data_IF_677181590064
#
_entry.id   IF_677181590064
#
_cell.length_a   1.000
_cell.length_b   1.000
_cell.length_c   1.000
_cell.angle_alpha   90.00
_cell.angle_beta   90.00
_cell.angle_gamma   90.00
#
_symmetry.space_group_name_H-M   'P 1'
#
loop_
_entity.id
_entity.type
_entity.pdbx_description
1 polymer ?
#
# COMPACT_ATOMS: atom_id res chain seq x y z
N UNK A 1 -9.29 -11.57 -21.49
CA UNK A 1 -9.93 -10.67 -20.45
C UNK A 1 -8.88 -9.67 -20.52
N UNK A 2 -9.50 -8.21 -21.12
CA UNK A 2 -8.66 -7.20 -20.50
C UNK A 2 -8.15 -7.20 -18.76
N UNK A 3 -7.37 -6.70 -18.61
CA UNK A 3 -6.66 -6.79 -17.18
C UNK A 3 -6.44 -5.62 -16.64
N UNK A 4 -7.05 -5.02 -15.31
CA UNK A 4 -6.66 -3.55 -14.85
C UNK A 4 -6.14 -4.14 -13.65
N UNK A 5 -5.08 -2.67 -13.52
CA UNK A 5 -4.44 -2.79 -12.12
C UNK A 5 -5.16 -2.17 -11.19
N UNK A 6 -5.65 -1.65 -9.87
CA UNK A 6 -5.50 -1.27 -8.66
C UNK A 6 -4.86 -0.99 -8.26
N UNK A 7 -3.87 -0.40 -7.48
CA UNK A 7 -3.07 -0.60 -6.85
C UNK A 7 -2.53 0.30 -5.58
N UNK A 8 -2.78 0.32 -4.20
CA UNK A 8 -3.01 1.09 -3.13
C UNK A 8 -1.86 0.98 -2.35
N UNK A 9 -1.16 2.36 -1.94
CA UNK A 9 -0.82 2.27 -0.58
C UNK A 9 -1.67 2.20 0.19
N UNK A 10 -1.48 1.94 1.92
CA UNK A 10 -2.55 1.28 2.75
C UNK A 10 -2.97 2.66 4.03
N UNK A 11 -1.64 2.77 4.50
CA UNK A 11 -1.75 4.01 5.90
C UNK A 11 -2.09 5.25 5.02
N UNK A 12 -3.55 5.80 5.34
CA UNK A 12 -4.01 6.84 5.12
C UNK A 12 -4.37 7.11 3.94
N UNK A 13 -4.51 5.84 3.17
CA UNK A 13 -4.89 5.50 1.87
C UNK A 13 -6.59 4.37 2.09
N UNK A 14 -6.07 3.61 2.41
CA UNK A 14 -6.94 2.45 2.74
C UNK A 14 -7.42 2.19 4.69
N UNK A 15 -6.44 3.09 5.26
CA UNK A 15 -7.03 3.17 7.15
C UNK A 15 -6.48 4.56 7.38
N UNK A 16 -6.96 4.87 8.44
CA UNK A 16 -7.25 6.33 9.25
C UNK A 16 -5.53 6.34 9.62
N UNK A 17 -4.55 7.15 9.01
CA UNK A 17 -3.29 7.11 9.95
C UNK A 17 -2.44 5.83 9.83
N UNK A 18 -1.31 5.97 10.67
CA UNK A 18 -0.53 4.60 10.39
C UNK A 18 -1.39 3.71 11.44
N UNK A 19 -1.10 2.41 10.76
CA UNK A 19 -1.62 1.00 11.05
C UNK A 19 -0.92 1.16 12.47
N UNK A 20 0.24 1.27 12.97
CA UNK A 20 1.10 1.08 13.92
C UNK A 20 0.60 2.04 15.40
N UNK A 21 0.20 3.13 14.73
CA UNK A 21 -0.14 4.13 15.85
C UNK A 21 -1.61 3.45 16.62
N UNK A 22 -2.63 2.78 15.69
CA UNK A 22 -3.93 2.60 16.16
C UNK A 22 -3.97 1.95 17.72
N UNK A 23 -3.43 0.53 17.52
CA UNK A 23 -2.98 -0.31 18.70
C UNK A 23 -1.75 -1.08 18.99
N UNK A 24 -1.36 -1.08 18.11
CA UNK A 24 0.06 -2.03 18.16
C UNK A 24 0.98 -1.31 19.37
N UNK A 25 1.14 0.42 19.17
CA UNK A 25 2.40 1.22 19.66
C UNK A 25 1.92 1.62 21.09
N UNK A 26 0.08 1.39 21.07
CA UNK A 26 -0.53 1.56 22.71
C UNK A 26 0.25 0.44 23.54
N UNK A 27 0.02 -0.87 22.64
CA UNK A 27 -0.21 -2.07 23.85
C UNK A 27 1.70 -2.36 23.70
N UNK A 28 2.42 -1.91 22.87
CA UNK A 28 4.06 -1.40 23.40
C UNK A 28 4.02 -0.38 24.37
N UNK A 29 3.06 0.01 24.77
CA UNK A 29 3.20 1.38 25.97
C UNK A 29 4.32 2.36 25.57
N UNK A 30 4.12 2.71 24.82
CA UNK A 30 4.84 3.86 23.72
C UNK A 30 3.72 5.00 23.28
N UNK A 31 3.69 6.07 23.24
CA UNK A 31 2.94 7.43 22.17
C UNK A 31 3.69 7.07 21.15
N UNK A 32 2.96 7.12 20.09
CA UNK A 32 3.43 7.33 18.27
C UNK A 32 4.36 8.34 18.13
N UNK A 33 4.20 9.56 18.62
CA UNK A 33 4.89 10.72 18.49
C UNK A 33 6.39 9.67 19.27
N UNK A 34 6.27 10.01 20.65
CA UNK A 34 7.88 9.37 21.25
C UNK A 34 8.32 8.14 20.16
N UNK A 35 7.83 6.83 19.47
CA UNK A 35 8.23 6.04 18.67
C UNK A 35 8.61 6.48 17.71
N UNK A 36 8.15 7.06 16.39
CA UNK A 36 8.74 7.85 15.38
C UNK A 36 9.61 9.05 15.91
N UNK A 37 9.41 9.67 16.86
CA UNK A 37 10.98 10.22 17.44
C UNK A 37 12.23 9.70 17.38
N UNK A 38 11.68 8.81 17.76
CA UNK A 38 13.07 7.53 18.45
C UNK A 38 13.55 7.04 16.73
N UNK A 39 12.28 6.60 16.32
CA UNK A 39 12.61 5.84 14.45
C UNK A 39 13.47 7.46 13.81
N UNK A 40 13.18 8.31 13.67
CA UNK A 40 13.82 9.53 12.91
C UNK A 40 15.15 9.83 13.41
N UNK A 41 15.68 9.67 14.68
CA UNK A 41 16.84 10.01 15.64
C UNK A 41 17.83 9.06 15.16
N UNK A 42 17.17 7.78 15.30
CA UNK A 42 18.11 6.58 15.06
C UNK A 42 18.96 6.32 13.78
N UNK A 43 17.71 6.69 12.89
CA UNK A 43 18.12 6.52 11.02
C UNK A 43 18.84 7.84 10.74
N UNK A 44 18.69 8.85 11.79
CA UNK A 44 19.65 9.90 11.06
C UNK A 44 21.30 9.76 11.75
N UNK A 45 21.21 9.51 12.97
CA UNK A 45 22.53 9.27 13.68
C UNK A 45 23.15 8.16 13.29
N UNK A 46 22.67 7.15 12.46
CA UNK A 46 23.10 5.71 12.30
C UNK A 46 23.63 6.07 10.53
N UNK A 47 22.52 7.13 9.80
CA UNK A 47 22.54 6.98 8.46
C UNK A 47 22.10 5.92 7.57
N UNK A 48 21.03 5.24 8.31
CA UNK A 48 20.19 4.55 8.08
C UNK A 48 18.98 4.59 7.47
N UNK A 49 18.54 3.80 6.58
CA UNK A 49 16.80 3.03 6.18
C UNK A 49 15.99 3.98 6.96
N UNK A 50 15.18 4.53 6.96
CA UNK A 50 13.77 4.68 8.31
C UNK A 50 13.06 3.96 8.19
N UNK A 51 12.89 2.64 7.03
CA UNK A 51 11.93 2.12 6.88
C UNK A 51 12.93 0.54 8.06
N UNK A 52 14.02 0.37 7.93
CA UNK A 52 14.95 -0.59 8.37
C UNK A 52 14.86 -0.36 10.19
N UNK A 53 15.39 0.77 10.33
CA UNK A 53 14.76 1.30 12.16
C UNK A 53 14.04 1.39 12.41
N UNK A 54 13.21 1.44 11.72
CA UNK A 54 11.57 1.57 12.08
C UNK A 54 11.02 0.12 12.83
N UNK A 55 11.06 -0.89 11.72
CA UNK A 55 11.20 -2.21 11.69
C UNK A 55 12.30 -2.84 12.93
N UNK A 56 13.27 -2.57 13.20
CA UNK A 56 13.97 -2.73 14.10
C UNK A 56 13.32 -2.27 15.58
N UNK A 57 13.37 -1.32 15.47
CA UNK A 57 12.57 -0.86 17.38
C UNK A 57 11.54 -1.18 17.23
N UNK A 58 10.70 -1.38 16.37
CA UNK A 58 9.05 -2.10 16.64
C UNK A 58 9.60 -3.50 17.19
N UNK A 59 10.54 -4.15 16.47
CA UNK A 59 10.83 -5.45 17.34
C UNK A 59 11.14 -5.11 18.81
N UNK A 60 11.95 -4.61 18.91
CA UNK A 60 12.89 -4.44 20.18
C UNK A 60 11.53 -3.81 21.20
N UNK A 61 11.05 -2.97 20.37
CA UNK A 61 9.61 -2.21 21.42
C UNK A 61 8.42 -3.06 21.91
N UNK A 62 8.39 -4.01 21.09
CA UNK A 62 7.65 -5.17 21.10
C UNK A 62 7.94 -6.16 22.15
N UNK A 63 9.64 -6.57 22.15
CA UNK A 63 9.49 -7.58 23.16
C UNK A 63 9.82 -6.89 24.77
N UNK A 64 10.34 -5.78 24.78
CA UNK A 64 10.44 -5.02 25.84
C UNK A 64 8.84 -4.73 26.44
N UNK A 65 8.12 -4.52 25.89
CA UNK A 65 6.55 -4.55 26.26
C UNK A 65 5.70 -6.17 27.05
N UNK A 66 6.63 -7.37 26.43
CA UNK A 66 6.65 -8.42 26.82
C UNK A 66 5.39 -9.36 25.44
N UNK A 67 5.49 -8.32 24.25
CA UNK A 67 4.36 -9.27 23.25
C UNK A 67 5.28 -10.24 22.46
N UNK A 68 4.64 -10.95 21.67
CA UNK A 68 5.32 -11.83 21.09
C UNK A 68 5.35 -11.27 19.59
N UNK A 69 6.72 -11.11 19.13
CA UNK A 69 6.20 -10.99 17.55
C UNK A 69 6.88 -11.74 16.66
N UNK A 70 5.10 -12.56 16.23
CA UNK A 70 5.54 -13.32 15.16
C UNK A 70 4.57 -12.86 14.01
N UNK A 71 3.79 -13.44 13.11
CA UNK A 71 3.14 -13.39 12.37
C UNK A 71 1.70 -13.45 12.61
N UNK A 72 1.31 -14.24 13.62
CA UNK A 72 -0.05 -14.43 14.19
C UNK A 72 -0.51 -13.15 14.98
N UNK A 73 0.59 -12.50 15.95
CA UNK A 73 0.38 -11.71 16.47
C UNK A 73 0.33 -10.11 15.54
N UNK A 74 0.73 -10.41 14.93
CA UNK A 74 0.54 -8.88 13.76
C UNK A 74 -0.48 -9.03 12.93
N UNK A 75 -1.35 -10.42 13.07
CA UNK A 75 -2.54 -10.03 12.04
C UNK A 75 -4.03 -10.03 13.18
N UNK A 76 -3.22 -10.78 14.20
CA UNK A 76 -4.68 -9.77 15.19
C UNK A 76 -4.53 -8.11 14.98
N UNK A 77 -3.43 -7.45 15.32
CA UNK A 77 -4.40 -6.09 15.04
C UNK A 77 -4.49 -5.90 13.71
N UNK A 78 -4.35 -6.21 12.43
CA UNK A 78 -4.92 -6.02 11.60
C UNK A 78 -6.51 -6.25 11.50
N UNK A 79 -7.00 -7.45 12.03
CA UNK A 79 -8.29 -7.59 11.92
C UNK A 79 -9.07 -6.14 12.96
N UNK A 80 -8.85 -5.52 13.72
CA UNK A 80 -8.81 -4.09 14.68
C UNK A 80 -8.81 -3.08 13.99
N UNK A 81 -7.90 -3.05 12.88
CA UNK A 81 -7.86 -1.57 11.94
C UNK A 81 -9.34 -0.91 11.99
N UNK A 82 -9.12 0.12 11.97
CA UNK A 82 -9.94 1.57 11.44
C UNK A 82 -9.72 1.52 10.11
N UNK A 83 -10.13 0.71 9.35
CA UNK A 83 -10.52 0.93 8.04
C UNK A 83 -11.14 2.19 7.37
N UNK A 84 -11.12 2.95 6.56
CA UNK A 84 -11.88 3.56 5.95
C UNK A 84 -13.21 2.93 4.81
N UNK A 85 -14.10 3.95 5.31
CA UNK A 85 -15.74 4.04 5.42
C UNK A 85 -16.11 2.52 3.73
N UNK A 86 -16.36 1.35 3.55
CA UNK A 86 -16.47 0.93 2.76
C UNK A 86 -15.29 0.18 2.25
N UNK A 87 -14.21 -0.03 2.94
CA UNK A 87 -12.70 -0.60 2.20
C UNK A 87 -13.26 -2.28 2.56
N UNK A 88 -13.80 -2.38 3.48
CA UNK A 88 -13.65 -4.52 3.29
C UNK A 88 -14.93 -4.58 2.35
N UNK A 89 -15.40 -4.24 1.52
CA UNK A 89 -16.80 -4.79 0.86
C UNK A 89 -16.45 -3.99 -0.60
N UNK A 90 -15.38 -2.78 -0.94
CA UNK A 90 -14.59 -3.05 -1.97
C UNK A 90 -13.98 -3.84 -2.97
N UNK A 91 -13.19 -4.21 -2.13
CA UNK A 91 -12.25 -5.05 -3.25
C UNK A 91 -13.37 -5.88 -4.10
N UNK A 92 -14.16 -6.75 -3.55
CA UNK A 92 -15.27 -7.73 -3.74
C UNK A 92 -16.24 -6.87 -5.12
N UNK A 93 -16.57 -5.90 -4.13
CA UNK A 93 -17.50 -4.98 -5.68
C UNK A 93 -16.96 -4.59 -7.23
N UNK A 94 -15.78 -4.37 -6.74
CA UNK A 94 -15.38 -3.68 -8.17
C UNK A 94 -14.74 -5.07 -8.90
N UNK A 95 -14.37 -6.03 -8.50
CA UNK A 95 -13.97 -7.34 -8.91
C UNK A 95 -15.34 -7.92 -10.21
N UNK A 96 -16.70 -8.00 -9.23
CA UNK A 96 -17.57 -8.14 -9.70
C UNK A 96 -17.88 -6.99 -10.79
N UNK A 97 -17.96 -6.00 -10.62
CA UNK A 97 -18.41 -5.01 -10.92
C UNK A 97 -17.29 -5.17 -12.70
N UNK A 98 -16.35 -5.52 -12.81
CA UNK A 98 -15.08 -5.44 -13.44
C UNK A 98 -15.87 -6.66 -14.67
N UNK A 99 -15.55 -7.89 -14.25
CA UNK A 99 -15.98 -9.11 -14.26
C UNK A 99 -17.82 -8.87 -14.91
N UNK A 100 -18.94 -8.42 -14.83
CA UNK A 100 -19.74 -8.12 -15.66
C UNK A 100 -19.31 -7.13 -16.70
N UNK A 101 -18.16 -6.44 -16.71
CA UNK A 101 -18.32 -5.49 -18.73
C UNK A 101 -16.90 -6.07 -19.05
N UNK A 102 -16.88 -7.67 -18.56
CA UNK A 102 -15.64 -8.36 -19.60
C UNK A 102 -14.13 -8.26 -19.02
N UNK A 103 -14.01 -7.68 -18.10
CA UNK A 103 -12.74 -7.03 -17.19
C UNK A 103 -12.70 -7.71 -16.01
N UNK A 104 -11.06 -7.67 -16.02
CA UNK A 104 -10.08 -8.49 -14.72
C UNK A 104 -9.61 -7.13 -14.01
N UNK A 105 -10.52 -7.48 -12.60
CA UNK A 105 -9.62 -6.31 -11.97
C UNK A 105 -8.59 -6.87 -11.23
N UNK A 106 -7.67 -6.38 -10.76
CA UNK A 106 -6.45 -7.09 -9.79
C UNK A 106 -6.55 -6.22 -9.01
N UNK A 107 -6.39 -6.29 -7.39
CA UNK A 107 -6.16 -5.26 -6.66
C UNK A 107 -4.71 -5.92 -6.28
N UNK A 108 -3.75 -4.97 -6.08
CA UNK A 108 -2.44 -5.03 -5.50
C UNK A 108 -2.14 -3.83 -4.26
N UNK A 109 -1.81 -4.10 -2.42
CA UNK A 109 -1.01 -3.65 -1.99
C UNK A 109 0.18 -2.94 -2.04
N UNK A 110 0.95 -1.62 -1.82
CA UNK A 110 2.26 -1.73 -1.90
C UNK A 110 2.54 -0.36 -0.48
N UNK A 111 3.01 -0.82 0.89
CA UNK A 111 2.96 -0.13 1.99
C UNK A 111 4.22 -0.37 2.30
N UNK A 112 4.40 0.92 3.31
CA UNK A 112 5.65 0.83 4.16
C UNK A 112 5.38 0.04 5.46
N UNK A 113 3.98 -0.05 5.95
CA UNK A 113 3.57 -0.51 7.01
C UNK A 113 3.65 -1.96 6.81
N UNK A 114 3.43 -3.19 7.95
CA UNK A 114 3.68 -4.21 8.11
C UNK A 114 2.57 -5.01 7.16
N UNK A 115 3.42 -6.15 6.24
CA UNK A 115 2.43 -6.64 5.64
C UNK A 115 1.87 -8.28 6.30
N UNK A 116 1.81 -8.87 7.59
CA UNK A 116 1.18 -9.24 8.42
C UNK A 116 -0.10 -8.58 9.30
N UNK A 117 0.07 -7.26 9.08
CA UNK A 117 -1.15 -6.80 10.21
C UNK A 117 -1.67 -6.43 8.75
N UNK A 118 -1.44 -6.16 7.50
CA UNK A 118 -2.22 -6.45 6.49
C UNK A 118 -2.99 -7.60 6.15
N UNK A 119 -2.31 -8.44 6.33
CA UNK A 119 -2.68 -9.39 6.09
C UNK A 119 -4.02 -10.17 6.78
N UNK A 120 -4.03 -9.70 8.28
CA UNK A 120 -4.80 -9.98 9.38
C UNK A 120 -5.97 -9.09 8.84
N UNK A 121 -6.17 -8.40 7.67
CA UNK A 121 -7.73 -7.45 7.31
C UNK A 121 -8.89 -8.64 6.50
N UNK A 122 -10.07 -8.60 7.05
CA UNK A 122 -10.94 -8.96 6.30
C UNK A 122 -10.97 -9.61 5.00
N UNK A 123 -10.81 -8.18 4.48
CA UNK A 123 -10.47 -8.32 2.62
C UNK A 123 -9.37 -8.91 2.20
N UNK A 124 -8.98 -9.31 3.18
CA UNK A 124 -7.26 -9.62 2.21
C UNK A 124 -7.45 -10.73 1.26
N UNK A 125 -8.86 -11.84 1.67
CA UNK A 125 -8.86 -12.77 0.45
C UNK A 125 -9.24 -12.07 -1.18
N UNK A 126 -9.81 -11.03 -1.16
CA UNK A 126 -9.68 -10.09 -2.47
C UNK A 126 -8.65 -9.60 -3.12
N UNK A 127 -7.72 -9.68 -2.32
CA UNK A 127 -6.63 -8.62 -2.38
C UNK A 127 -5.38 -10.17 -3.54
N UNK A 128 -4.82 -9.77 -4.53
CA UNK A 128 -4.10 -10.52 -5.75
C UNK A 128 -2.93 -10.42 -5.28
N UNK A 129 -2.44 -9.56 -4.52
CA UNK A 129 -0.77 -9.32 -3.84
C UNK A 129 -0.63 -8.11 -2.46
N UNK A 130 0.08 -9.07 -1.69
CA UNK A 130 0.31 -7.43 -0.88
C UNK A 130 2.29 -7.35 -1.29
N UNK A 131 2.46 -6.40 -1.23
CA UNK A 131 3.99 -5.64 -1.11
C UNK A 131 4.42 -4.77 0.12
N UNK A 132 4.88 -5.36 0.78
CA UNK A 132 4.73 -4.60 2.41
C UNK A 132 6.11 -5.01 3.10
N UNK A 133 6.20 -3.98 4.31
CA UNK A 133 7.06 -4.03 5.04
C UNK A 133 7.49 -5.50 5.84
N UNK A 134 7.91 -6.59 5.94
CA UNK A 134 8.09 -7.54 6.94
C UNK A 134 9.25 -8.16 7.36
N UNK A 135 8.64 -9.42 8.37
CA UNK A 135 9.77 -10.20 8.73
C UNK A 135 10.19 -11.13 8.58
N UNK A 136 11.29 -11.91 8.34
CA UNK A 136 11.49 -13.40 9.10
C UNK A 136 11.31 -13.66 10.07
N UNK A 137 10.51 -14.72 10.41
CA UNK A 137 10.50 -15.06 11.85
C UNK A 137 11.02 -16.29 11.97
N UNK A 138 12.40 -16.63 12.67
CA UNK A 138 12.81 -17.84 12.98
C UNK A 138 12.95 -18.00 15.05
N UNK A 139 12.63 -19.70 15.28
CA UNK A 139 13.35 -19.98 16.14
C UNK A 139 14.27 -19.77 16.89
N UNK A 140 15.51 -19.72 15.93
CA UNK A 140 17.12 -20.08 15.83
C UNK A 140 17.49 -18.39 16.11
N UNK A 141 17.36 -17.90 15.16
CA UNK A 141 17.20 -16.84 14.57
C UNK A 141 17.09 -15.15 15.13
N UNK A 142 16.04 -15.50 15.42
CA UNK A 142 15.50 -14.38 16.05
C UNK A 142 14.59 -13.75 14.48
N UNK A 143 14.01 -12.62 15.20
CA UNK A 143 13.29 -11.88 13.73
C UNK A 143 14.37 -10.77 13.10
N UNK A 144 14.00 -10.99 11.67
CA UNK A 144 14.64 -10.15 10.55
C UNK A 144 13.81 -9.34 9.95
N UNK A 145 14.06 -8.19 9.47
CA UNK A 145 13.58 -7.50 8.25
C UNK A 145 13.82 -8.38 6.78
N UNK A 146 12.82 -8.80 7.02
CA UNK A 146 12.91 -9.66 5.05
C UNK A 146 12.35 -8.78 3.60
N UNK A 147 11.37 -7.88 4.21
CA UNK A 147 11.55 -6.62 3.17
C UNK A 147 10.95 -5.21 4.13
N UNK A 148 12.22 -4.21 3.35
CA UNK A 148 11.92 -3.09 3.64
C UNK A 148 11.22 -2.21 2.11
N UNK A 149 9.73 -1.53 2.45
CA UNK A 149 9.24 -0.87 1.72
C UNK A 149 9.35 0.56 1.82
N UNK A 150 9.83 1.66 1.13
CA UNK A 150 10.18 2.55 1.70
C UNK A 150 9.89 3.46 0.33
N UNK A 151 9.54 5.06 0.43
CA UNK A 151 9.51 5.49 -0.78
C UNK A 151 9.89 5.71 -1.79
N UNK A 152 11.36 5.48 -2.03
CA UNK A 152 12.05 4.86 -2.83
C UNK A 152 12.06 3.69 -3.74
N UNK A 153 12.09 2.80 -3.01
CA UNK A 153 11.45 1.05 -3.65
C UNK A 153 10.37 1.05 -3.60
N UNK A 154 9.35 1.69 -3.59
CA UNK A 154 7.62 1.72 -3.89
C UNK A 154 7.90 1.36 -4.97
N UNK A 155 8.38 2.01 -6.34
CA UNK A 155 8.04 2.19 -7.88
C UNK A 155 8.64 0.47 -8.45
N UNK A 156 9.26 -0.04 -7.72
CA UNK A 156 9.63 -1.27 -7.99
C UNK A 156 8.57 -2.46 -8.61
N UNK A 157 7.57 -2.33 -7.30
CA UNK A 157 6.66 -3.23 -6.95
C UNK A 157 5.10 -3.22 -8.71
N UNK A 158 5.29 -1.71 -8.60
CA UNK A 158 4.55 -1.18 -10.25
C UNK A 158 4.82 -2.02 -11.33
N UNK A 159 6.28 -2.09 -11.34
CA UNK A 159 7.26 -2.74 -12.72
C UNK A 159 7.02 -4.20 -12.32
N UNK A 160 7.08 -5.10 -11.31
CA UNK A 160 6.81 -6.08 -11.34
C UNK A 160 5.11 -6.46 -11.72
N UNK A 161 4.35 -5.34 -11.21
CA UNK A 161 2.56 -5.94 -11.51
C UNK A 161 2.84 -5.74 -12.78
N UNK A 162 3.14 -4.57 -13.60
CA UNK A 162 3.33 -4.66 -15.36
C UNK A 162 4.32 -6.01 -15.77
N UNK A 163 5.16 -6.24 -15.02
CA UNK A 163 5.40 -7.30 -15.87
C UNK A 163 5.27 -8.36 -15.54
N UNK A 164 4.36 -9.13 -14.18
CA UNK A 164 3.71 -10.26 -13.81
C UNK A 164 4.72 -10.94 -13.39
N UNK A 165 6.15 -10.93 -12.84
CA UNK A 165 7.05 -11.07 -11.70
C UNK A 165 7.47 -11.03 -10.91
N UNK A 166 6.45 -11.86 -9.70
CA UNK A 166 5.70 -11.13 -8.50
C UNK A 166 6.66 -11.58 -7.34
N UNK A 167 7.86 -12.48 -7.74
CA UNK A 167 8.92 -12.54 -6.68
C UNK A 167 10.20 -11.55 -6.54
N UNK A 168 10.02 -11.13 -5.48
CA UNK A 168 11.14 -9.84 -4.86
C UNK A 168 12.84 -10.36 -5.22
N UNK A 169 12.60 -11.70 -5.32
CA UNK A 169 14.46 -11.78 -5.83
C UNK A 169 14.41 -12.07 -6.91
N UNK A 170 13.42 -11.96 -7.71
CA UNK A 170 13.43 -12.38 -9.53
C UNK A 170 14.09 -11.21 -10.16
N UNK A 171 15.30 -10.70 -10.42
CA UNK A 171 15.94 -9.82 -10.52
C UNK A 171 16.26 -9.93 -12.12
N UNK A 172 16.24 -10.78 -12.75
CA UNK A 172 16.21 -11.15 -13.98
C UNK A 172 14.70 -10.73 -14.72
N UNK A 173 13.74 -11.06 -14.27
CA UNK A 173 12.47 -11.25 -14.97
C UNK A 173 12.10 -9.79 -14.70
N UNK A 174 12.39 -9.09 -13.36
CA UNK A 174 11.95 -7.73 -13.42
C UNK A 174 12.92 -6.75 -14.62
N UNK A 175 13.97 -7.15 -14.58
CA UNK A 175 14.80 -6.38 -15.44
C UNK A 175 14.73 -7.25 -17.16
N UNK A 176 13.72 -7.93 -17.14
CA UNK A 176 13.69 -8.03 -18.61
C UNK A 176 13.39 -7.21 -19.96
N UNK A 177 13.70 -6.95 -20.84
CA UNK A 177 13.00 -6.07 -21.64
C UNK A 177 11.90 -6.61 -22.44
N UNK A 178 10.90 -5.47 -22.80
CA UNK A 178 9.63 -6.22 -23.46
C UNK A 178 10.48 -6.53 -24.86
N UNK A 179 10.04 -7.66 -25.19
CA UNK A 179 9.77 -8.65 -26.18
C UNK A 179 9.21 -9.75 -26.77
N UNK A 180 8.84 -10.00 -27.96
CA UNK A 180 7.45 -11.09 -28.32
C UNK A 180 7.72 -12.53 -27.23
N UNK A 181 8.76 -12.61 -26.50
CA UNK A 181 8.73 -13.52 -25.49
C UNK A 181 8.26 -13.23 -24.29
N UNK A 182 8.23 -11.83 -23.81
CA UNK A 182 7.89 -11.38 -22.44
C UNK A 182 6.95 -10.16 -22.54
N UNK A 183 5.45 -11.29 -22.59
CA UNK A 183 4.06 -10.04 -22.92
C UNK A 183 3.71 -9.66 -21.41
N UNK A 184 4.05 -8.31 -21.48
CA UNK A 184 3.00 -7.58 -20.24
C UNK A 184 2.24 -8.27 -19.88
N UNK A 185 2.07 -8.61 -18.76
CA UNK A 185 0.95 -8.66 -18.04
C UNK A 185 -0.35 -7.72 -17.09
N UNK A 186 0.24 -6.75 -17.27
CA UNK A 186 -0.72 -5.79 -17.50
C UNK A 186 -0.31 -4.66 -17.51
N UNK A 187 -0.48 -3.80 -18.72
CA UNK A 187 -0.17 -2.16 -19.67
C UNK A 187 -0.48 -1.43 -18.37
N UNK A 188 0.58 -0.35 -18.31
CA UNK A 188 0.36 1.05 -17.36
C UNK A 188 -0.40 1.74 -17.39
N UNK A 189 -0.98 1.79 -18.55
CA UNK A 189 -2.62 2.53 -19.00
C UNK A 189 -3.59 1.49 -18.85
N UNK A 190 -3.14 0.72 -17.97
CA UNK A 190 -4.20 0.15 -17.40
C UNK A 190 -4.53 0.46 -15.75
N UNK A 191 -3.61 0.89 -15.23
CA UNK A 191 -3.08 0.88 -13.65
C UNK A 191 -3.66 2.34 -13.37
N UNK A 192 -4.47 1.76 -11.77
CA UNK A 192 -4.75 3.16 -10.92
C UNK A 192 -3.79 2.79 -9.58
N UNK A 193 -3.26 3.97 -9.49
CA UNK A 193 -2.79 4.07 -8.22
C UNK A 193 -3.04 5.07 -7.37
N UNK A 194 -3.63 4.75 -5.96
CA UNK A 194 -4.40 5.83 -4.75
C UNK A 194 -2.98 5.48 -4.01
N UNK A 195 -2.79 6.75 -3.24
CA UNK A 195 -2.07 6.99 -1.97
C UNK A 195 -2.35 8.53 -1.93
N UNK A 196 -1.62 8.63 -0.24
CA UNK A 196 -2.38 9.94 0.04
C UNK A 196 -0.89 11.26 0.58
N UNK A 197 0.23 10.94 0.12
CA UNK A 197 1.36 11.83 0.55
C UNK A 197 2.64 11.57 -0.45
N UNK A 198 3.53 12.60 -0.26
CA UNK A 198 4.36 12.74 -0.23
C UNK A 198 5.57 11.31 -0.67
N UNK A 199 5.56 10.06 0.25
CA UNK A 199 5.58 9.34 -0.05
C UNK A 199 5.65 8.27 -1.20
N UNK A 200 4.71 8.68 -2.00
CA UNK A 200 3.71 8.40 -3.22
C UNK A 200 4.25 9.37 -4.18
N UNK A 201 5.06 9.97 -4.17
CA UNK A 201 4.98 10.74 -5.35
C UNK A 201 5.77 10.08 -6.86
N UNK A 202 6.88 9.23 -6.09
CA UNK A 202 7.90 8.87 -7.43
C UNK A 202 6.46 7.67 -8.17
N UNK A 203 6.02 6.80 -7.12
CA UNK A 203 4.74 6.28 -8.02
C UNK A 203 3.62 6.90 -8.77
N UNK A 204 2.86 7.99 -8.68
CA UNK A 204 2.26 8.52 -9.55
C UNK A 204 3.03 9.13 -10.45
N UNK A 205 4.39 9.35 -10.11
CA UNK A 205 5.49 10.00 -11.39
C UNK A 205 5.34 8.90 -12.41
N UNK A 206 6.16 7.74 -12.01
CA UNK A 206 6.04 6.52 -13.09
C UNK A 206 4.68 5.80 -13.33
N UNK A 207 3.93 6.35 -12.63
CA UNK A 207 2.25 5.82 -12.94
C UNK A 207 1.66 6.70 -13.86
N UNK A 208 1.66 8.13 -13.79
CA UNK A 208 1.39 9.05 -14.73
C UNK A 208 1.68 8.92 -16.22
N UNK A 209 3.65 9.17 -15.98
CA UNK A 209 4.79 9.01 -17.40
C UNK A 209 4.06 7.90 -18.02
N UNK A 210 3.68 6.74 -17.73
CA UNK A 210 3.16 5.72 -18.46
C UNK A 210 1.72 5.56 -18.92
N UNK A 211 0.95 6.30 -18.69
CA UNK A 211 -0.40 6.50 -19.09
C UNK A 211 -1.51 6.35 -17.83
N UNK A 212 -0.99 5.47 -17.05
CA UNK A 212 -1.52 5.35 -15.73
C UNK A 212 -2.72 6.44 -14.89
N UNK A 213 -3.48 6.24 -14.35
CA UNK A 213 -3.98 6.82 -13.22
C UNK A 213 -3.69 7.03 -11.84
N UNK A 214 -3.22 8.34 -11.50
CA UNK A 214 -3.52 8.22 -10.05
C UNK A 214 -4.15 9.42 -9.27
N UNK A 215 -4.58 8.82 -7.91
CA UNK A 215 -5.76 9.34 -7.43
C UNK A 215 -5.00 9.72 -5.96
N UNK A 216 -4.93 10.90 -5.33
CA UNK A 216 -4.39 11.14 -4.35
C UNK A 216 -5.59 11.15 -3.32
N UNK A 217 -5.82 10.07 -2.09
CA UNK A 217 -6.57 10.57 -0.89
C UNK A 217 -6.33 11.24 0.12
N UNK A 218 -7.47 11.34 0.52
CA UNK A 218 -7.17 11.79 1.71
C UNK A 218 -8.34 12.20 3.11
N UNK A 219 -7.74 12.19 4.21
CA UNK A 219 -8.93 11.97 5.07
C UNK A 219 -9.75 13.27 5.09
N UNK A 220 -11.01 12.88 5.44
CA UNK A 220 -12.24 14.12 5.17
C UNK A 220 -12.21 15.19 6.65
N UNK A 221 -12.04 14.64 7.68
CA UNK A 221 -12.22 15.28 8.89
C UNK A 221 -10.37 15.95 9.51
N UNK A 222 -9.47 15.39 8.64
CA UNK A 222 -8.25 15.78 8.71
C UNK A 222 -7.51 17.28 7.91
N UNK A 223 -7.72 18.47 8.91
CA UNK A 223 -7.18 19.46 7.20
C UNK A 223 -5.69 19.53 6.95
N UNK A 224 -5.00 18.43 7.64
CA UNK A 224 -3.60 18.50 7.18
C UNK A 224 -3.56 17.41 6.03
N UNK A 225 -4.37 16.38 5.75
CA UNK A 225 -4.16 15.67 5.03
C UNK A 225 -4.93 15.98 3.61
N UNK A 226 -5.70 16.88 4.01
CA UNK A 226 -6.83 17.59 2.36
C UNK A 226 -5.64 18.81 1.79
N UNK A 227 -4.70 19.19 2.77
CA UNK A 227 -3.79 20.19 2.60
C UNK A 227 -2.55 19.58 1.75
N UNK A 228 -2.12 18.20 2.23
CA UNK A 228 -1.36 17.53 1.12
C UNK A 228 -1.73 17.05 -0.17
N UNK A 229 -2.98 16.53 -0.14
CA UNK A 229 -3.34 16.36 -1.29
C UNK A 229 -3.68 17.33 -2.26
N UNK A 230 -4.51 18.20 -1.92
CA UNK A 230 -4.56 19.49 -2.26
C UNK A 230 -3.17 19.85 -3.17
N UNK A 231 -2.15 20.10 -2.68
CA UNK A 231 -0.71 20.35 -3.07
C UNK A 231 -0.38 19.69 -4.30
N UNK A 232 -0.31 18.26 -4.02
CA UNK A 232 -0.34 17.61 -5.21
C UNK A 232 -0.67 17.46 -6.04
N UNK A 233 -2.38 17.77 -6.12
CA UNK A 233 -3.03 17.60 -6.76
C UNK A 233 -2.70 19.20 -7.55
N UNK A 234 -2.53 20.68 -6.84
CA UNK A 234 -1.95 21.82 -7.51
C UNK A 234 -1.22 21.54 -8.27
N UNK A 235 0.25 20.66 -7.86
CA UNK A 235 1.15 20.42 -8.98
C UNK A 235 1.02 19.68 -10.12
N UNK A 236 0.00 19.31 -10.29
CA UNK A 236 -0.11 18.33 -11.64
C UNK A 236 0.46 16.77 -11.31
N UNK A 237 0.77 16.17 -9.96
CA UNK A 237 1.41 15.54 -9.86
C UNK A 237 0.61 14.37 -9.49
N UNK A 238 -1.24 14.07 -9.47
CA UNK A 238 -2.37 13.29 -9.16
C UNK A 238 -3.28 14.05 -10.71
N UNK A 239 -3.92 13.10 -10.78
CA UNK A 239 -5.17 13.02 -11.54
C UNK A 239 -5.97 13.70 -11.00
N UNK A 240 -6.05 13.22 -9.83
CA UNK A 240 -7.80 13.26 -8.94
C UNK A 240 -7.48 13.05 -7.47
N UNK A 241 -8.02 14.03 -6.81
CA UNK A 241 -8.36 14.37 -5.66
C UNK A 241 -9.18 13.80 -4.82
N UNK A 242 -9.28 12.62 -3.94
CA UNK A 242 -10.91 12.01 -3.28
C UNK A 242 -10.62 11.72 -1.86
N UNK A 243 -11.85 12.28 -1.15
CA UNK A 243 -11.86 11.45 -0.03
C UNK A 243 -11.85 10.08 0.08
N UNK A 244 -11.30 9.56 1.36
CA UNK A 244 -11.09 8.32 1.37
C UNK A 244 -12.43 7.92 1.65
N UNK A 245 -13.36 7.74 1.47
CA UNK A 245 -14.50 6.83 1.31
C UNK A 245 -15.13 6.02 0.24
N UNK A 246 -14.67 4.72 0.15
CA UNK A 246 -15.12 3.75 -0.71
C UNK A 246 -16.29 2.97 -0.59
N UNK A 247 -17.05 3.94 -0.17
CA UNK A 247 -18.73 2.88 0.29
C UNK A 247 -18.91 3.21 -1.76
N UNK A 248 -20.08 2.40 -1.00
CA UNK A 248 -21.15 1.77 -2.86
C UNK A 248 -21.11 3.61 -3.00
N UNK A 249 -21.51 3.75 -4.40
CA UNK A 249 -21.69 5.21 -5.18
C UNK A 249 -21.11 6.52 -4.56
N UNK A 250 -19.87 5.94 -3.71
CA UNK A 250 -18.76 7.05 -3.48
C UNK A 250 -18.40 7.84 -4.40
N UNK A 251 -17.42 9.00 -4.66
CA UNK A 251 -17.37 9.55 -5.50
C UNK A 251 -15.93 8.69 -6.14
N UNK A 252 -14.88 7.86 -5.72
CA UNK A 252 -14.05 6.52 -5.49
C UNK A 252 -14.99 5.67 -7.00
N UNK A 253 -15.81 4.96 -5.84
CA UNK A 253 -16.56 4.11 -6.42
C UNK A 253 -17.47 4.48 -7.94
N UNK A 254 -17.81 5.52 -7.98
CA UNK A 254 -18.59 6.51 -9.36
C UNK A 254 -17.26 6.38 -10.40
N UNK A 255 -16.12 7.15 -10.14
CA UNK A 255 -14.75 7.01 -10.73
C UNK A 255 -14.12 5.69 -11.40
N UNK A 256 -14.25 4.80 -10.32
CA UNK A 256 -13.48 3.68 -10.55
C UNK A 256 -14.04 3.02 -11.59
N UNK A 257 -15.60 3.10 -11.45
CA UNK A 257 -16.78 2.39 -12.50
C UNK A 257 -16.84 2.67 -13.58
N UNK A 258 -16.74 4.32 -13.76
CA UNK A 258 -16.58 4.82 -15.33
C UNK A 258 -15.25 4.64 -15.90
N UNK A 259 -14.22 3.81 -15.33
CA UNK A 259 -12.73 3.69 -16.05
C UNK A 259 -12.98 2.01 -16.80
N UNK A 260 -13.55 1.33 -15.44
CA UNK A 260 -14.21 0.31 -16.17
C UNK A 260 -14.95 0.27 -17.47
N UNK A 261 -15.98 0.70 -17.31
CA UNK A 261 -17.07 1.30 -18.46
C UNK A 261 -16.18 1.67 -19.56
N UNK A 262 -15.34 3.24 -19.55
CA UNK A 262 -14.74 3.10 -20.99
C UNK A 262 -13.38 2.40 -21.45
N UNK A 263 -13.07 1.25 -20.30
CA UNK A 263 -11.95 0.07 -20.80
C UNK A 263 -13.19 -1.16 -21.21
N UNK A 264 -14.07 -1.34 -21.22
CA UNK A 264 -14.51 -2.40 -21.34
C UNK A 264 -15.44 -2.18 -22.68
N UNK A 265 -15.22 -1.56 -23.77
CA UNK A 265 -15.48 -0.93 -25.15
C UNK A 265 -14.41 -1.58 -25.72
#
# INVERSE_FOLDING_TARGET
MKKIALCYDFDGTLCSGYMQDQKLLRDCKIEPKLFWGKVANYARDNHCDPTLAYLMLLEQQMRSAGLRVNAETFKEYGKELKLFKGVNEWFSRIKEFGKSHGIEIQHYIISSGLEDVIKGCSFIKDINLVYASSYIYSEDKGVWPRLSVNYSNKVQFLYRINKGTFDVFDQVGVNAKKDANHKVHIPFENFIFFGDGETDVPCFSVNNKNLGKSICVYEKDKEKSFNIAKKLFSEGRVHYLMNGDYSENSEIDKLIKQFINLKGY
#
